data_IF_629793617234
#
_entry.id   IF_629793617234
#
_cell.length_a   1.000
_cell.length_b   1.000
_cell.length_c   1.000
_cell.angle_alpha   90.00
_cell.angle_beta   90.00
_cell.angle_gamma   90.00
#
_symmetry.space_group_name_H-M   'P 1'
#
loop_
_entity.id
_entity.type
_entity.pdbx_description
1 polymer ?
#
# COMPACT_ATOMS: atom_id res chain seq x y z
N UNK A 1 -49.17 57.41 36.80
CA UNK A 1 -48.03 56.54 37.16
C UNK A 1 -47.56 55.61 35.85
N UNK A 2 -45.83 56.09 35.26
CA UNK A 2 -45.08 55.29 34.35
C UNK A 2 -44.74 54.17 35.07
N UNK A 3 -44.66 52.84 34.07
CA UNK A 3 -44.11 52.09 33.82
C UNK A 3 -42.95 51.90 33.30
N UNK A 4 -41.67 51.48 34.05
CA UNK A 4 -40.29 51.09 33.41
C UNK A 4 -40.49 49.99 32.47
N UNK A 5 -40.19 49.42 31.76
CA UNK A 5 -40.75 48.01 31.43
C UNK A 5 -38.55 47.74 31.31
N UNK A 6 -38.27 46.53 31.82
CA UNK A 6 -37.15 46.45 32.07
C UNK A 6 -36.96 45.49 31.15
N UNK A 7 -35.80 45.91 29.74
CA UNK A 7 -35.64 44.98 28.95
C UNK A 7 -34.52 43.95 29.78
N UNK A 8 -34.78 42.48 29.34
CA UNK A 8 -34.00 41.54 30.13
C UNK A 8 -32.85 41.24 29.47
N UNK A 9 -31.62 41.46 29.43
CA UNK A 9 -30.53 41.43 28.71
C UNK A 9 -30.16 39.60 29.28
N UNK A 10 -30.79 38.91 27.66
CA UNK A 10 -30.29 37.15 27.65
C UNK A 10 -28.67 37.21 28.07
N UNK A 11 -28.12 36.52 29.07
CA UNK A 11 -26.78 36.75 29.64
C UNK A 11 -26.42 35.63 28.52
N UNK A 12 -25.61 35.83 27.35
CA UNK A 12 -24.90 35.51 26.67
C UNK A 12 -24.09 34.39 27.26
N UNK A 13 -24.73 32.51 26.73
CA UNK A 13 -24.17 31.57 27.23
C UNK A 13 -22.37 31.54 27.10
N UNK A 14 -21.41 31.08 28.44
CA UNK A 14 -20.39 31.20 27.96
C UNK A 14 -19.38 30.43 26.41
N UNK A 15 -18.21 30.85 25.90
CA UNK A 15 -18.13 30.15 25.11
C UNK A 15 -16.87 29.14 25.37
N UNK A 16 -17.25 27.78 24.56
CA UNK A 16 -16.04 26.76 24.55
C UNK A 16 -14.90 26.90 24.73
N UNK A 17 -14.07 25.83 25.65
CA UNK A 17 -13.07 26.38 25.88
C UNK A 17 -12.38 25.27 25.12
N UNK A 18 -10.98 26.23 24.45
CA UNK A 18 -10.58 25.48 23.50
C UNK A 18 -9.94 24.17 23.94
N UNK A 19 -9.92 22.86 22.54
CA UNK A 19 -9.37 21.62 23.18
C UNK A 19 -7.64 22.27 22.75
N UNK A 20 -6.91 21.70 24.22
CA UNK A 20 -6.12 21.61 24.64
C UNK A 20 -5.24 20.42 23.66
N UNK A 21 -4.42 21.35 22.66
CA UNK A 21 -3.48 20.58 21.85
C UNK A 21 -2.13 20.50 22.33
N UNK A 22 -1.93 21.01 23.30
CA UNK A 22 -0.25 20.83 24.22
C UNK A 22 -0.06 20.05 25.25
N UNK A 23 -1.32 19.59 25.07
CA UNK A 23 -1.46 18.27 26.41
C UNK A 23 -0.86 17.10 25.96
N UNK A 24 0.52 16.70 27.38
CA UNK A 24 1.28 15.39 26.75
C UNK A 24 0.57 14.01 27.31
N UNK A 25 1.41 13.28 25.66
CA UNK A 25 0.58 12.08 25.67
C UNK A 25 -0.26 10.96 26.92
N UNK A 26 0.32 11.10 28.08
CA UNK A 26 0.27 9.84 29.00
C UNK A 26 -0.91 10.53 29.97
N UNK A 27 -1.62 11.06 29.95
CA UNK A 27 -2.84 11.41 30.59
C UNK A 27 -3.97 10.77 29.72
N UNK A 28 -4.75 9.89 30.70
CA UNK A 28 -5.81 9.33 29.90
C UNK A 28 -7.18 10.47 30.35
N UNK A 29 -7.77 10.74 29.18
CA UNK A 29 -9.44 11.45 28.96
C UNK A 29 -10.88 10.18 29.59
N UNK A 30 -10.97 10.42 30.98
CA UNK A 30 -12.23 10.11 31.16
C UNK A 30 -13.14 11.61 30.75
N UNK A 31 -14.25 10.40 30.38
CA UNK A 31 -15.55 11.17 30.69
C UNK A 31 -16.61 10.14 31.43
N UNK A 32 -16.77 10.26 32.63
CA UNK A 32 -17.33 9.62 33.64
C UNK A 32 -18.62 9.71 33.06
N UNK A 33 -19.65 7.97 33.20
CA UNK A 33 -20.82 8.11 32.71
C UNK A 33 -21.67 6.98 33.63
N UNK A 34 -22.13 6.93 34.35
CA UNK A 34 -23.17 6.54 35.73
C UNK A 34 -23.90 6.02 35.12
N UNK A 35 -23.78 4.55 35.11
CA UNK A 35 -24.59 3.21 35.62
C UNK A 35 -25.99 3.75 35.20
N UNK A 36 -26.77 2.70 34.29
CA UNK A 36 -28.40 2.23 34.70
C UNK A 36 -27.95 0.56 34.31
N UNK A 37 -28.59 -0.24 35.34
CA UNK A 37 -28.32 -1.62 35.12
C UNK A 37 -29.79 -2.17 34.50
N UNK A 38 -29.69 -2.87 33.25
CA UNK A 38 -30.88 -3.77 32.88
C UNK A 38 -30.70 -5.17 32.76
N UNK A 39 -31.65 -6.21 32.89
CA UNK A 39 -30.80 -7.38 32.97
C UNK A 39 -30.86 -8.21 31.79
N UNK A 40 -29.86 -8.89 31.08
CA UNK A 40 -30.06 -9.81 30.00
C UNK A 40 -30.96 -10.42 29.45
N UNK A 41 -30.85 -10.61 28.72
CA UNK A 41 -31.97 -11.03 27.02
C UNK A 41 -31.20 -12.68 27.33
N UNK A 42 -31.67 -14.00 27.42
CA UNK A 42 -31.47 -15.38 27.16
C UNK A 42 -31.15 -15.43 25.68
N UNK A 43 -30.03 -16.39 25.92
CA UNK A 43 -29.33 -17.42 24.63
C UNK A 43 -30.51 -17.91 24.25
N UNK A 44 -30.67 -17.55 22.35
CA UNK A 44 -31.43 -18.39 21.42
C UNK A 44 -30.00 -18.78 20.70
N UNK A 45 -30.42 -20.19 20.68
CA UNK A 45 -28.83 -20.93 19.87
C UNK A 45 -29.88 -21.13 18.64
N UNK A 46 -29.10 -21.05 17.84
CA UNK A 46 -29.56 -21.24 16.09
C UNK A 46 -29.74 -23.10 15.82
N UNK A 47 -31.06 -23.12 15.48
CA UNK A 47 -31.14 -24.61 15.00
C UNK A 47 -30.22 -25.03 13.86
N UNK A 48 -29.43 -26.20 13.87
CA UNK A 48 -28.44 -26.90 13.01
C UNK A 48 -29.03 -26.90 11.20
N UNK A 49 -28.39 -26.92 9.95
CA UNK A 49 -28.63 -27.15 9.16
C UNK A 49 -28.25 -28.56 8.59
N UNK A 50 -29.10 -29.09 7.90
CA UNK A 50 -28.92 -30.31 7.86
C UNK A 50 -27.93 -30.70 6.43
N UNK A 51 -26.93 -31.62 6.51
CA UNK A 51 -26.08 -31.92 5.81
C UNK A 51 -26.43 -32.12 4.15
N UNK A 52 -25.48 -31.59 3.31
CA UNK A 52 -25.54 -31.71 1.66
C UNK A 52 -25.05 -33.00 1.38
N UNK A 53 -26.17 -33.69 0.22
CA UNK A 53 -25.32 -34.65 -0.84
C UNK A 53 -24.50 -34.76 -1.07
N UNK A 54 -23.34 -35.93 -1.17
CA UNK A 54 -22.21 -36.36 -1.77
C UNK A 54 -21.82 -35.74 -3.11
N UNK A 55 -20.88 -34.65 -3.64
CA UNK A 55 -20.81 -34.80 -5.31
C UNK A 55 -20.36 -35.96 -6.06
N UNK A 56 -21.23 -36.40 -7.15
CA UNK A 56 -20.99 -37.08 -8.36
C UNK A 56 -19.78 -37.50 -8.80
N UNK A 57 -19.06 -38.25 -8.98
CA UNK A 57 -17.63 -39.15 -9.50
C UNK A 57 -17.32 -38.13 -10.88
N UNK A 58 -16.07 -37.62 -11.27
CA UNK A 58 -15.85 -37.07 -12.22
C UNK A 58 -15.59 -38.80 -13.32
N UNK A 59 -15.47 -38.22 -14.70
CA UNK A 59 -15.53 -38.82 -15.86
C UNK A 59 -13.87 -39.50 -16.03
N UNK A 60 -13.31 -40.88 -15.95
CA UNK A 60 -12.16 -41.21 -16.61
C UNK A 60 -11.56 -40.37 -17.86
N UNK A 61 -10.53 -40.51 -17.76
CA UNK A 61 -9.70 -39.87 -19.02
C UNK A 61 -8.88 -41.51 -19.31
N UNK A 62 -8.97 -41.62 -20.33
CA UNK A 62 -8.19 -43.04 -20.88
C UNK A 62 -6.77 -42.80 -20.89
N UNK A 63 -5.73 -43.69 -20.87
CA UNK A 63 -4.57 -43.79 -20.52
C UNK A 63 -3.63 -43.12 -21.89
N UNK A 64 -2.09 -42.94 -21.63
CA UNK A 64 -1.13 -42.73 -22.38
C UNK A 64 -0.38 -43.72 -22.86
N UNK A 65 0.05 -44.07 -24.31
CA UNK A 65 0.79 -44.23 -24.77
C UNK A 65 1.99 -44.24 -24.89
N UNK A 66 2.75 -45.09 -24.07
CA UNK A 66 4.63 -44.87 -24.59
C UNK A 66 4.96 -46.24 -24.78
N UNK A 67 5.42 -46.45 -26.65
CA UNK A 67 6.68 -47.05 -26.49
C UNK A 67 8.08 -46.59 -27.04
N UNK A 68 9.02 -46.00 -26.52
CA UNK A 68 10.48 -47.00 -26.58
C UNK A 68 11.28 -47.28 -27.48
N UNK A 69 12.84 -47.42 -27.49
CA UNK A 69 13.54 -47.72 -28.10
C UNK A 69 14.51 -46.83 -29.52
N UNK A 70 15.43 -46.78 -29.55
CA UNK A 70 16.88 -47.37 -29.51
C UNK A 70 18.23 -46.62 -29.50
N UNK A 71 18.76 -46.68 -28.19
CA UNK A 71 20.21 -47.05 -28.51
C UNK A 71 21.47 -46.19 -29.42
N UNK A 72 23.00 -46.51 -28.99
CA UNK A 72 23.82 -45.44 -28.91
C UNK A 72 24.63 -45.08 -29.36
N UNK A 73 25.93 -44.33 -29.54
CA UNK A 73 26.96 -44.00 -30.14
C UNK A 73 28.20 -42.96 -29.50
N UNK A 74 29.30 -43.12 -28.63
CA UNK A 74 30.35 -42.78 -28.67
C UNK A 74 30.59 -41.20 -27.69
N UNK A 75 31.10 -41.81 -26.76
CA UNK A 75 33.02 -41.36 -26.15
C UNK A 75 33.60 -40.48 -26.92
N UNK A 76 34.39 -39.13 -26.64
CA UNK A 76 35.90 -39.80 -25.29
C UNK A 76 35.68 -38.94 -24.10
N UNK A 77 36.12 -39.21 -23.58
CA UNK A 77 37.09 -38.81 -21.96
C UNK A 77 38.41 -37.78 -22.38
N UNK A 78 38.67 -36.78 -21.40
CA UNK A 78 40.03 -37.35 -20.87
C UNK A 78 40.36 -36.74 -19.50
N UNK A 79 40.51 -37.62 -18.33
CA UNK A 79 41.96 -37.58 -17.92
C UNK A 79 41.85 -36.74 -16.45
N UNK A 80 42.33 -37.51 -15.78
CA UNK A 80 42.09 -37.60 -14.27
C UNK A 80 43.90 -37.38 -13.64
N UNK A 81 43.69 -36.56 -12.47
CA UNK A 81 44.92 -35.93 -11.82
C UNK A 81 44.28 -35.13 -10.70
N UNK A 82 43.78 -36.16 -9.16
CA UNK A 82 45.04 -36.50 -8.06
C UNK A 82 45.20 -35.21 -7.17
N UNK A 83 44.57 -34.94 -6.08
CA UNK A 83 44.61 -34.80 -4.69
C UNK A 83 45.59 -33.38 -4.54
N UNK A 84 45.36 -32.22 -3.80
CA UNK A 84 46.04 -32.39 -2.39
C UNK A 84 45.39 -31.73 -1.32
N UNK A 85 44.86 -31.76 -0.20
CA UNK A 85 44.16 -31.09 1.21
C UNK A 85 45.01 -30.21 1.46
N UNK A 86 44.95 -29.71 2.70
CA UNK A 86 45.51 -28.72 3.57
C UNK A 86 45.66 -27.21 2.98
N UNK A 87 44.90 -26.07 3.39
CA UNK A 87 45.33 -25.21 4.56
C UNK A 87 44.29 -24.33 5.10
N UNK A 88 43.99 -24.50 6.16
CA UNK A 88 43.46 -23.14 6.71
C UNK A 88 44.24 -22.42 7.56
N UNK A 89 44.02 -20.70 6.66
CA UNK A 89 44.26 -19.59 8.08
C UNK A 89 43.35 -18.24 7.86
N UNK A 90 42.77 -18.69 8.78
CA UNK A 90 42.17 -17.33 9.56
C UNK A 90 42.68 -16.07 9.98
N UNK A 91 42.14 -15.04 9.54
CA UNK A 91 41.86 -13.57 9.89
C UNK A 91 43.67 -12.62 9.87
N UNK A 92 43.10 -11.20 10.16
CA UNK A 92 41.87 -10.34 10.24
C UNK A 92 41.78 -8.70 9.67
N UNK A 93 40.52 -8.64 8.80
CA UNK A 93 39.75 -7.72 7.71
C UNK A 93 39.23 -6.90 8.69
N UNK A 94 40.04 -5.91 10.20
CA UNK A 94 39.70 -5.40 10.59
C UNK A 94 40.19 -3.72 10.68
N UNK A 95 40.77 -3.40 9.76
CA UNK A 95 41.60 -2.41 10.04
C UNK A 95 40.88 -1.33 8.90
N UNK A 96 40.20 -1.48 8.16
CA UNK A 96 39.99 -0.85 6.69
C UNK A 96 38.39 -0.02 7.28
N UNK A 97 37.92 -0.21 8.93
CA UNK A 97 36.21 0.23 8.67
C UNK A 97 36.49 1.40 9.53
N UNK A 98 37.65 1.76 10.28
CA UNK A 98 37.97 2.98 11.48
C UNK A 98 38.08 4.51 10.28
N UNK A 99 38.66 4.15 9.30
CA UNK A 99 39.55 5.06 8.23
C UNK A 99 38.18 5.73 7.70
N UNK A 100 37.30 4.90 7.30
CA UNK A 100 35.89 5.46 5.93
C UNK A 100 35.03 6.24 7.56
N UNK A 101 34.95 5.92 8.74
CA UNK A 101 34.53 6.69 9.62
C UNK A 101 35.28 8.16 9.62
N UNK A 102 36.77 8.06 9.84
CA UNK A 102 37.19 9.61 10.14
C UNK A 102 36.90 10.22 8.86
N UNK A 103 37.46 9.68 7.80
CA UNK A 103 37.02 10.71 6.69
C UNK A 103 35.65 11.27 6.15
N UNK A 104 34.82 10.79 6.74
CA UNK A 104 33.31 11.46 7.17
C UNK A 104 32.99 12.27 8.05
N UNK A 105 33.53 12.24 9.23
CA UNK A 105 33.50 13.41 10.36
C UNK A 105 34.27 14.64 9.91
N UNK A 106 35.38 14.36 9.36
CA UNK A 106 36.31 15.57 9.49
C UNK A 106 35.98 16.21 8.19
N UNK A 107 34.90 16.42 7.18
CA UNK A 107 34.50 16.74 6.40
C UNK A 107 34.69 18.27 6.24
N UNK A 108 35.62 18.93 5.29
CA UNK A 108 35.78 20.24 4.73
C UNK A 108 34.16 21.21 4.57
N UNK A 109 34.14 22.27 4.67
CA UNK A 109 33.02 23.31 5.03
C UNK A 109 32.21 22.72 3.51
N UNK A 110 31.43 22.17 2.96
CA UNK A 110 31.02 22.14 1.51
C UNK A 110 30.32 23.32 1.10
N UNK A 111 30.23 23.21 -0.18
CA UNK A 111 29.92 24.75 -1.23
C UNK A 111 28.25 24.71 -0.71
N UNK A 112 28.11 26.10 -0.56
CA UNK A 112 27.21 26.66 -0.36
C UNK A 112 25.36 26.11 -1.21
N UNK A 113 24.16 25.02 -0.54
CA UNK A 113 23.55 24.51 -1.44
C UNK A 113 21.97 25.36 -1.56
N UNK A 114 22.58 26.50 -1.84
CA UNK A 114 22.19 27.60 -2.83
C UNK A 114 22.09 28.09 -4.16
N UNK A 115 20.87 27.97 -4.55
CA UNK A 115 20.66 28.58 -6.08
C UNK A 115 21.46 30.17 -6.37
N UNK A 116 22.35 30.52 -6.63
CA UNK A 116 23.40 31.64 -7.78
C UNK A 116 22.29 31.59 -8.58
N UNK A 117 21.91 33.24 -8.95
CA UNK A 117 21.45 33.32 -10.11
C UNK A 117 23.05 33.40 -11.06
N UNK A 118 22.64 32.89 -12.01
CA UNK A 118 23.66 32.80 -13.42
C UNK A 118 22.85 33.70 -14.21
N UNK A 119 23.23 34.57 -14.71
CA UNK A 119 23.39 35.56 -15.39
C UNK A 119 24.06 35.04 -16.84
N UNK A 120 23.62 34.05 -17.35
CA UNK A 120 23.44 33.82 -18.60
C UNK A 120 21.95 34.19 -19.65
N UNK A 121 22.29 34.99 -20.11
CA UNK A 121 21.05 35.18 -21.73
C UNK A 121 21.43 34.60 -22.42
N UNK A 122 20.61 33.08 -22.67
CA UNK A 122 20.48 32.16 -23.33
C UNK A 122 19.69 32.81 -24.83
N UNK A 123 20.13 32.83 -25.45
CA UNK A 123 18.83 33.36 -26.44
C UNK A 123 18.68 32.00 -26.91
N UNK A 124 17.20 32.16 -27.02
CA UNK A 124 16.27 31.67 -26.85
C UNK A 124 15.94 30.91 -28.79
N UNK A 125 16.92 29.71 -28.90
CA UNK A 125 16.69 29.72 -30.61
C UNK A 125 15.47 28.13 -30.59
N UNK A 126 14.07 28.57 -30.50
CA UNK A 126 12.86 28.28 -30.87
C UNK A 126 13.18 26.60 -31.53
N UNK A 127 13.61 25.72 -31.41
CA UNK A 127 13.61 24.72 -31.53
C UNK A 127 11.91 24.15 -31.22
N UNK A 128 10.86 23.84 -32.76
CA UNK A 128 9.57 24.18 -32.83
C UNK A 128 9.42 21.98 -32.92
N UNK A 129 9.87 21.70 -31.21
CA UNK A 129 9.72 20.24 -30.77
C UNK A 129 8.34 19.62 -30.67
N UNK A 130 7.36 20.74 -31.11
CA UNK A 130 6.10 20.39 -30.72
C UNK A 130 5.50 19.26 -31.88
N UNK A 131 4.80 18.45 -31.66
CA UNK A 131 4.27 17.14 -32.28
C UNK A 131 3.02 17.90 -33.10
N UNK A 132 2.43 17.99 -34.19
CA UNK A 132 1.58 18.66 -35.22
C UNK A 132 0.54 18.89 -34.27
N UNK A 133 -0.17 17.38 -33.74
CA UNK A 133 -1.26 17.07 -33.10
C UNK A 133 -1.49 18.28 -31.69
N UNK A 134 -0.15 18.53 -30.81
CA UNK A 134 -0.05 19.71 -30.30
C UNK A 134 -0.11 21.51 -30.69
N UNK A 135 0.43 21.36 -31.59
CA UNK A 135 0.11 22.39 -32.14
C UNK A 135 -1.43 22.98 -32.05
N UNK A 136 -2.26 21.87 -32.93
CA UNK A 136 -3.36 21.69 -33.29
C UNK A 136 -4.57 22.04 -32.06
N UNK A 137 -4.27 21.37 -30.81
CA UNK A 137 -4.62 21.73 -29.67
C UNK A 137 -4.55 23.64 -28.95
N UNK A 138 -3.03 23.71 -29.24
CA UNK A 138 -2.64 25.23 -29.07
C UNK A 138 -3.79 25.94 -29.64
N UNK A 139 -4.00 26.12 -30.97
CA UNK A 139 -4.52 26.95 -31.94
C UNK A 139 -5.66 26.70 -31.65
N UNK A 140 -6.61 25.60 -31.59
CA UNK A 140 -8.19 25.18 -31.14
C UNK A 140 -8.47 25.61 -29.42
N UNK A 141 -7.55 26.01 -28.46
CA UNK A 141 -7.78 26.95 -27.31
C UNK A 141 -7.75 28.10 -27.14
N UNK A 142 -6.79 28.77 -28.52
CA UNK A 142 -6.36 29.77 -28.78
C UNK A 142 -7.67 30.98 -29.24
N UNK A 143 -8.18 29.92 -30.61
CA UNK A 143 -9.70 30.42 -31.43
C UNK A 143 -10.67 30.23 -30.13
N UNK A 144 -11.08 29.51 -29.32
CA UNK A 144 -11.64 29.00 -28.45
C UNK A 144 -11.76 31.04 -27.24
N UNK A 145 -10.66 31.00 -26.87
CA UNK A 145 -10.57 32.28 -25.83
C UNK A 145 -10.97 33.30 -26.78
N UNK A 146 -10.14 33.75 -28.40
CA UNK A 146 -10.59 35.01 -29.34
C UNK A 146 -12.11 35.09 -29.60
N UNK A 147 -13.25 34.33 -29.65
CA UNK A 147 -14.25 33.74 -29.26
C UNK A 147 -15.33 34.31 -28.39
N UNK A 148 -14.84 33.81 -26.95
CA UNK A 148 -15.53 34.25 -25.63
C UNK A 148 -14.76 35.83 -25.29
N UNK A 149 -14.34 36.79 -26.07
CA UNK A 149 -14.67 38.02 -26.16
C UNK A 149 -15.60 39.27 -26.60
N UNK A 150 -17.10 39.07 -26.58
CA UNK A 150 -17.96 39.78 -26.55
C UNK A 150 -19.36 39.98 -26.44
N UNK A 151 -19.13 39.57 -24.82
CA UNK A 151 -20.47 40.16 -24.41
C UNK A 151 -20.12 41.34 -23.57
N UNK A 152 -21.06 42.40 -24.32
CA UNK A 152 -21.23 43.81 -23.54
C UNK A 152 -21.92 44.15 -22.65
N UNK A 153 -22.27 44.12 -21.12
CA UNK A 153 -22.80 44.58 -20.51
C UNK A 153 -24.16 45.26 -20.74
N UNK A 154 -25.29 45.07 -21.79
CA UNK A 154 -26.29 46.16 -21.62
C UNK A 154 -26.72 47.01 -20.05
N UNK A 155 -26.33 47.88 -20.49
CA UNK A 155 -27.01 49.30 -19.71
C UNK A 155 -28.16 49.09 -19.18
N UNK A 156 -28.50 49.56 -18.37
CA UNK A 156 -30.00 49.82 -17.47
C UNK A 156 -31.04 50.67 -18.61
N UNK A 157 -32.12 50.07 -19.03
CA UNK A 157 -32.85 50.74 -19.73
C UNK A 157 -34.42 50.19 -19.21
N UNK A 158 -35.40 51.65 -18.14
CA UNK A 158 -36.22 51.37 -17.25
C UNK A 158 -37.48 51.18 -18.47
N UNK A 159 -38.18 50.01 -18.19
CA UNK A 159 -39.66 50.11 -18.30
C UNK A 159 -40.24 48.68 -18.14
N UNK A 160 -41.35 48.71 -17.71
CA UNK A 160 -42.15 48.65 -16.84
C UNK A 160 -42.60 47.37 -15.59
N UNK A 161 -43.17 47.31 -14.66
CA UNK A 161 -43.88 46.22 -13.51
C UNK A 161 -44.72 45.55 -14.75
N UNK A 162 -44.05 43.89 -14.89
CA UNK A 162 -45.09 43.26 -14.90
C UNK A 162 -44.99 41.81 -13.55
N UNK A 163 -45.90 42.38 -13.12
CA UNK A 163 -46.59 41.37 -12.09
C UNK A 163 -46.19 39.69 -12.35
N UNK A 164 -45.40 39.46 -12.12
CA UNK A 164 -45.35 37.89 -12.54
C UNK A 164 -45.71 37.85 -10.73
N UNK A 165 -46.47 36.65 -10.74
CA UNK A 165 -46.73 35.62 -9.60
C UNK A 165 -45.82 35.42 -8.84
N UNK A 166 -45.21 35.54 -7.22
CA UNK A 166 -44.22 35.21 -6.91
C UNK A 166 -44.62 33.18 -6.54
N UNK A 167 -43.87 32.56 -7.38
CA UNK A 167 -43.71 31.10 -7.24
C UNK A 167 -43.13 31.17 -6.08
N UNK A 168 -43.87 30.07 -5.11
CA UNK A 168 -42.38 30.18 -4.07
C UNK A 168 -40.63 29.45 -4.12
N UNK A 169 -39.88 30.30 -3.64
CA UNK A 169 -38.50 29.42 -4.13
C UNK A 169 -38.83 27.92 -3.59
N UNK A 170 -38.11 26.96 -4.89
CA UNK A 170 -37.95 25.84 -4.66
C UNK A 170 -37.49 25.45 -3.28
N UNK A 171 -37.79 24.58 -2.27
CA UNK A 171 -37.59 24.07 -0.67
C UNK A 171 -36.20 23.30 -0.99
N UNK A 172 -35.43 24.03 -0.37
CA UNK A 172 -33.81 23.40 -0.04
C UNK A 172 -34.19 21.64 -0.15
N UNK A 173 -33.15 20.90 -1.19
CA UNK A 173 -33.28 19.96 -1.37
C UNK A 173 -32.83 19.27 0.20
N UNK A 174 -33.46 18.00 0.83
CA UNK A 174 -32.55 17.38 1.93
C UNK A 174 -31.27 17.27 1.80
N UNK A 175 -30.57 17.98 2.18
CA UNK A 175 -28.82 16.83 2.25
C UNK A 175 -28.91 15.74 2.06
N UNK A 176 -28.43 14.78 1.42
CA UNK A 176 -28.34 13.71 1.63
C UNK A 176 -27.41 13.31 2.82
N UNK A 177 -27.75 12.51 3.80
CA UNK A 177 -27.04 12.21 4.92
C UNK A 177 -25.99 11.67 4.52
N UNK A 178 -24.66 12.31 5.10
CA UNK A 178 -23.36 11.34 5.33
C UNK A 178 -23.23 10.16 5.70
N UNK A 179 -24.17 9.40 5.78
CA UNK A 179 -23.99 8.08 6.31
C UNK A 179 -23.19 7.23 5.38
N UNK A 180 -21.47 8.20 5.37
CA UNK A 180 -20.76 7.31 4.42
C UNK A 180 -21.21 5.86 4.21
N UNK A 181 -21.46 5.40 3.20
CA UNK A 181 -21.72 3.78 2.49
C UNK A 181 -19.92 3.15 3.15
N UNK A 182 -19.77 3.23 3.54
CA UNK A 182 -18.14 2.98 4.66
C UNK A 182 -18.39 1.59 4.69
N UNK A 183 -18.48 0.61 4.21
CA UNK A 183 -17.99 -0.74 4.46
C UNK A 183 -16.88 -0.66 5.04
N UNK A 184 -16.44 -1.41 5.98
CA UNK A 184 -14.87 -1.56 6.19
C UNK A 184 -14.66 -2.78 5.40
N UNK A 185 -13.54 -1.78 4.27
CA UNK A 185 -13.02 -3.24 3.71
C UNK A 185 -12.14 -4.23 4.33
N UNK A 186 -13.23 -5.45 3.73
CA UNK A 186 -12.43 -6.75 4.51
C UNK A 186 -10.81 -6.73 4.43
N UNK A 187 -10.35 -6.13 5.63
CA UNK A 187 -8.25 -6.14 5.59
C UNK A 187 -7.79 -7.68 5.63
N UNK A 188 -7.56 -7.72 4.87
CA UNK A 188 -6.57 -9.43 4.08
C UNK A 188 -5.64 -9.56 5.32
N UNK A 189 -5.24 -10.35 5.71
CA UNK A 189 -3.99 -10.45 6.59
C UNK A 189 -2.59 -10.60 5.37
N UNK A 190 -1.62 -10.20 5.93
CA UNK A 190 -0.57 -9.31 5.00
C UNK A 190 0.64 -9.36 5.78
N UNK A 191 2.13 -9.58 5.13
CA UNK A 191 3.19 -9.65 6.09
C UNK A 191 3.48 -8.12 6.72
N UNK A 192 4.01 -8.34 7.67
CA UNK A 192 4.62 -6.50 8.67
C UNK A 192 5.50 -6.09 7.35
N UNK A 193 5.16 -5.26 6.56
CA UNK A 193 6.37 -4.31 6.01
C UNK A 193 7.41 -4.11 7.80
N UNK A 194 6.86 -3.62 8.52
CA UNK A 194 7.89 -2.55 8.93
C UNK A 194 8.77 -4.23 9.56
N UNK A 195 8.86 -5.19 9.75
CA UNK A 195 9.51 -6.17 10.34
C UNK A 195 10.38 -7.04 8.93
N UNK A 196 10.32 -6.56 7.93
CA UNK A 196 10.93 -6.84 6.62
C UNK A 196 12.28 -7.32 6.72
N UNK A 197 13.35 -6.63 7.61
CA UNK A 197 14.55 -7.23 7.93
C UNK A 197 14.62 -8.26 8.76
N UNK A 198 14.02 -8.30 10.07
CA UNK A 198 14.01 -9.31 10.45
C UNK A 198 13.25 -11.24 9.75
N UNK A 199 12.27 -10.66 9.07
CA UNK A 199 11.89 -11.40 7.95
C UNK A 199 13.39 -12.46 6.81
N UNK A 200 13.85 -11.15 6.64
CA UNK A 200 14.77 -11.55 5.66
C UNK A 200 15.90 -12.27 6.24
N UNK A 201 16.41 -11.96 7.39
CA UNK A 201 17.40 -12.73 8.09
C UNK A 201 17.14 -13.93 8.68
N UNK A 202 16.06 -14.19 8.96
CA UNK A 202 15.09 -15.70 9.70
C UNK A 202 15.30 -16.08 8.36
N UNK A 203 14.45 -15.53 7.24
CA UNK A 203 14.41 -17.04 6.34
C UNK A 203 15.51 -17.06 5.35
N UNK A 204 16.44 -16.15 5.37
CA UNK A 204 18.02 -16.36 4.61
C UNK A 204 18.84 -17.87 5.55
N UNK A 205 18.69 -17.49 6.94
CA UNK A 205 19.23 -18.71 7.51
C UNK A 205 18.61 -19.69 7.97
N UNK A 206 17.25 -19.62 7.63
CA UNK A 206 16.12 -21.21 7.81
C UNK A 206 16.19 -21.53 6.16
N UNK A 207 16.33 -20.74 4.99
CA UNK A 207 16.74 -21.39 3.57
C UNK A 207 18.04 -22.09 3.70
N UNK A 208 19.32 -21.78 4.08
CA UNK A 208 20.33 -22.54 4.19
C UNK A 208 20.31 -23.73 4.92
N UNK A 209 19.92 -23.58 6.10
CA UNK A 209 19.71 -24.72 7.46
C UNK A 209 18.45 -25.69 6.65
N UNK A 210 17.82 -25.39 5.82
CA UNK A 210 17.02 -26.37 4.92
C UNK A 210 17.96 -26.82 3.92
N UNK A 211 18.86 -26.66 3.77
CA UNK A 211 19.53 -27.25 2.28
C UNK A 211 19.12 -27.06 1.42
N UNK A 212 18.44 -25.94 1.16
CA UNK A 212 17.77 -25.97 -0.30
C UNK A 212 19.19 -25.22 -1.18
N UNK A 213 18.92 -25.72 -2.47
CA UNK A 213 19.75 -25.44 -3.65
C UNK A 213 19.80 -23.78 -3.76
N UNK A 214 21.23 -23.37 -3.66
CA UNK A 214 21.41 -21.87 -3.42
C UNK A 214 20.94 -20.97 -4.80
N UNK A 215 20.60 -21.97 -6.07
CA UNK A 215 20.01 -21.04 -7.13
C UNK A 215 18.58 -20.26 -7.13
N UNK A 216 17.84 -21.08 -5.41
CA UNK A 216 16.45 -20.73 -5.29
C UNK A 216 16.13 -20.24 -4.14
N UNK A 217 17.17 -20.00 -3.92
CA UNK A 217 17.41 -19.21 -2.13
C UNK A 217 16.78 -17.53 -2.36
N UNK A 218 17.41 -16.80 -3.66
CA UNK A 218 16.98 -15.64 -3.92
C UNK A 218 15.89 -15.48 -4.56
N UNK A 219 15.40 -16.55 -5.27
CA UNK A 219 14.13 -16.53 -5.34
C UNK A 219 12.91 -16.60 -4.51
N UNK A 220 13.26 -17.52 -3.74
CA UNK A 220 12.14 -18.10 -2.94
C UNK A 220 11.79 -16.76 -1.69
N UNK A 221 13.40 -16.40 -1.12
CA UNK A 221 13.13 -15.29 -0.18
C UNK A 221 12.16 -13.86 -0.94
N UNK A 222 12.77 -13.26 -2.00
CA UNK A 222 12.38 -11.90 -2.50
C UNK A 222 10.83 -12.36 -3.24
N UNK A 223 10.24 -13.12 -3.67
CA UNK A 223 9.06 -13.38 -3.84
C UNK A 223 8.20 -14.10 -3.26
N UNK A 224 8.21 -14.35 -2.00
CA UNK A 224 7.51 -14.81 -1.18
C UNK A 224 7.59 -13.61 0.43
N UNK A 225 8.27 -12.87 0.24
CA UNK A 225 8.32 -11.28 0.48
C UNK A 225 6.97 -10.67 -0.21
N UNK A 226 7.54 -10.75 -1.17
CA UNK A 226 6.88 -9.58 -2.49
C UNK A 226 5.62 -10.02 -2.98
N UNK A 227 4.77 -11.28 -2.71
CA UNK A 227 3.57 -11.69 -2.08
C UNK A 227 3.09 -12.09 -1.17
N UNK A 228 3.69 -11.82 -0.02
CA UNK A 228 3.15 -11.63 1.15
C UNK A 228 3.08 -10.39 1.64
N UNK A 229 3.67 -9.29 1.28
CA UNK A 229 3.40 -8.02 1.70
C UNK A 229 2.50 -7.12 1.01
N UNK A 230 2.72 -7.60 -0.59
CA UNK A 230 1.67 -6.76 -1.51
C UNK A 230 0.24 -6.96 -1.87
N UNK A 231 -0.05 -8.74 -2.02
CA UNK A 231 -1.20 -9.27 -2.21
C UNK A 231 -1.60 -9.67 -0.78
N UNK A 232 -1.44 -11.20 -0.26
CA UNK A 232 -2.25 -11.44 0.72
C UNK A 232 -0.98 -12.79 1.45
N UNK A 233 -1.00 -12.76 2.62
CA UNK A 233 -0.35 -13.93 3.21
C UNK A 233 -0.44 -15.61 2.63
N UNK A 234 -1.89 -15.58 2.32
CA UNK A 234 -2.29 -16.68 1.56
C UNK A 234 -1.41 -17.06 0.49
N UNK A 235 -1.25 -16.02 -0.96
CA UNK A 235 -0.12 -16.22 -1.70
C UNK A 235 0.97 -16.29 -1.77
N UNK A 236 1.25 -15.77 -0.31
CA UNK A 236 2.77 -16.38 -0.57
C UNK A 236 2.82 -18.03 0.16
N UNK A 237 1.44 -18.59 1.08
CA UNK A 237 1.56 -19.83 0.95
C UNK A 237 1.60 -20.38 -0.23
N UNK A 238 0.77 -20.04 -0.87
CA UNK A 238 0.55 -20.93 -2.32
C UNK A 238 1.63 -20.87 -3.38
N UNK A 239 2.45 -19.85 -3.15
CA UNK A 239 3.86 -20.00 -3.97
C UNK A 239 4.60 -20.94 -3.24
N UNK A 240 4.68 -20.96 -2.14
CA UNK A 240 5.56 -22.21 -1.51
C UNK A 240 5.03 -23.26 -1.81
N UNK A 241 3.72 -23.82 -1.68
CA UNK A 241 3.09 -24.63 -2.02
C UNK A 241 3.32 -25.28 -3.87
N UNK A 242 3.14 -24.00 -4.66
CA UNK A 242 3.64 -24.22 -6.07
C UNK A 242 4.91 -25.01 -6.63
N UNK A 243 6.08 -24.44 -5.42
CA UNK A 243 7.38 -24.73 -5.75
C UNK A 243 7.74 -26.10 -4.64
N UNK A 244 7.08 -26.13 -3.68
CA UNK A 244 6.73 -27.94 -3.18
C UNK A 244 6.39 -28.79 -4.65
N UNK A 245 5.65 -28.56 -5.47
CA UNK A 245 4.63 -29.33 -6.29
C UNK A 245 5.50 -29.55 -7.40
N UNK A 246 6.62 -28.78 -7.55
CA UNK A 246 7.99 -28.33 -8.69
C UNK A 246 8.61 -29.13 -8.33
N UNK A 247 8.81 -30.11 -6.97
CA UNK A 247 9.92 -30.70 -6.51
C UNK A 247 11.15 -29.56 -6.37
N UNK A 248 10.81 -28.40 -6.19
CA UNK A 248 11.89 -27.58 -5.71
C UNK A 248 11.84 -27.35 -4.15
N UNK A 249 11.07 -27.89 -3.60
CA UNK A 249 11.33 -27.74 -1.92
C UNK A 249 10.64 -29.13 -1.65
N UNK A 250 10.74 -29.56 -0.47
CA UNK A 250 10.06 -31.12 0.28
C UNK A 250 9.03 -30.35 0.77
N UNK A 251 8.11 -31.69 1.33
CA UNK A 251 6.98 -31.14 1.97
C UNK A 251 6.99 -30.54 3.46
N UNK A 252 8.18 -31.25 4.26
CA UNK A 252 8.61 -30.61 5.39
C UNK A 252 9.19 -29.14 5.45
N UNK A 253 9.97 -28.98 4.22
CA UNK A 253 10.73 -27.55 3.88
C UNK A 253 9.50 -26.34 3.93
N UNK A 254 8.73 -26.74 2.85
CA UNK A 254 7.11 -26.04 2.95
C UNK A 254 6.33 -26.33 4.12
N UNK A 255 6.20 -26.77 5.07
CA UNK A 255 5.89 -26.25 6.32
C UNK A 255 6.39 -25.41 6.75
N UNK A 256 7.66 -25.74 7.08
CA UNK A 256 8.30 -25.00 8.24
C UNK A 256 8.16 -23.18 7.32
N UNK A 257 8.36 -22.97 6.02
CA UNK A 257 8.57 -22.20 5.59
C UNK A 257 7.14 -20.94 5.67
N UNK A 258 6.06 -22.42 5.40
CA UNK A 258 4.61 -21.33 5.51
C UNK A 258 4.23 -20.73 7.48
N UNK A 259 4.86 -21.44 8.15
CA UNK A 259 5.21 -21.23 9.63
C UNK A 259 6.08 -19.69 9.80
N UNK A 260 7.13 -19.54 9.44
CA UNK A 260 7.80 -18.09 9.33
C UNK A 260 6.88 -16.91 8.94
N UNK A 261 6.24 -17.65 7.49
CA UNK A 261 5.73 -16.71 6.81
C UNK A 261 3.92 -16.19 8.14
N UNK A 262 3.84 -17.15 8.66
CA UNK A 262 2.30 -16.93 9.84
C UNK A 262 2.89 -16.02 10.71
N UNK A 263 4.07 -16.43 11.40
CA UNK A 263 5.03 -15.49 12.80
C UNK A 263 4.72 -14.07 12.11
N UNK A 264 5.14 -13.88 10.67
CA UNK A 264 5.55 -11.95 10.37
C UNK A 264 4.06 -12.03 9.53
N UNK A 265 2.99 -12.28 9.64
CA UNK A 265 1.68 -11.96 9.15
C UNK A 265 0.71 -11.58 10.05
N UNK A 266 0.93 -9.92 9.70
CA UNK A 266 -0.53 -9.29 10.72
C UNK A 266 -1.49 -8.95 10.16
N UNK A 267 -2.91 -9.05 10.82
CA UNK A 267 -3.82 -8.51 10.56
C UNK A 267 -3.59 -6.60 10.66
N UNK A 268 -3.20 -6.36 9.43
CA UNK A 268 -3.58 -5.09 9.06
C UNK A 268 -4.97 -5.44 8.96
#
# INVERSE_FOLDING_TARGET
>A
MLETGYLVQRRRRSKAVPRDIFGNPNSPTTPSKSTTKRPAPTSTKPPAKPPAKPPAKPPAKPPAELPIESEPEVVPEPTVEVVDEEVIEEEPESDAETDVVDQQILRTPRKSIGLRPQNEIIEVETVDSVSDRAKEIIDGSKERAKTEVKVPLPKTSTKPKVETSATPPPKPRPRRSRTSSFQPANRAKRLDRSRHMEYKYEMRSLLVDLDIAEEHRSNLLGTIWARGERQTASEAKQFISEKCEQGVLTNEQESTLKSVVDRYTVRR
#
